data_IF_690375308173
#
_entry.id   IF_690375308173
#
_cell.length_a   1.000
_cell.length_b   1.000
_cell.length_c   1.000
_cell.angle_alpha   90.00
_cell.angle_beta   90.00
_cell.angle_gamma   90.00
#
_symmetry.space_group_name_H-M   'P 1'
#
loop_
_entity.id
_entity.type
_entity.pdbx_description
1 polymer ?
#
# COMPACT_ATOMS: atom_id res chain seq x y z
N UNK A 1 0.52 -8.58 -26.26
CA UNK A 1 1.04 -8.64 -24.50
C UNK A 1 2.13 -9.30 -24.19
N UNK A 2 2.26 -10.76 -24.86
CA UNK A 2 3.06 -11.83 -24.97
C UNK A 2 4.74 -11.38 -24.99
N UNK A 3 4.15 -9.78 -25.70
CA UNK A 3 5.85 -9.76 -26.14
C UNK A 3 6.51 -8.67 -25.00
N UNK A 4 5.89 -7.59 -24.67
CA UNK A 4 5.56 -6.43 -23.90
C UNK A 4 5.59 -6.79 -22.44
N UNK A 5 5.04 -7.74 -21.92
CA UNK A 5 5.20 -7.86 -20.26
C UNK A 5 5.60 -9.44 -20.43
N UNK A 6 6.09 -9.79 -18.99
CA UNK A 6 6.53 -10.90 -17.90
C UNK A 6 5.22 -11.71 -17.62
N UNK A 7 4.67 -12.85 -18.30
CA UNK A 7 3.28 -13.36 -17.39
C UNK A 7 3.86 -14.43 -16.62
N UNK A 8 3.18 -14.89 -15.49
CA UNK A 8 2.86 -15.59 -14.70
C UNK A 8 1.97 -16.71 -14.52
N UNK A 9 2.33 -17.53 -15.44
CA UNK A 9 0.97 -19.11 -15.29
C UNK A 9 0.68 -19.39 -13.88
N UNK A 10 -0.53 -19.57 -13.76
CA UNK A 10 -0.68 -20.36 -12.30
C UNK A 10 -1.97 -21.44 -12.70
N UNK A 11 -1.86 -22.23 -12.04
CA UNK A 11 -2.60 -23.62 -12.64
C UNK A 11 -3.34 -23.93 -13.97
N UNK A 12 -1.67 -23.34 -15.13
CA UNK A 12 -2.04 -23.96 -16.24
C UNK A 12 -1.68 -25.16 -16.74
N UNK A 13 -1.78 -26.11 -17.29
CA UNK A 13 -1.69 -27.42 -17.97
C UNK A 13 -0.35 -27.19 -19.06
N UNK A 14 -0.12 -26.18 -19.94
CA UNK A 14 0.10 -25.83 -21.24
C UNK A 14 -0.50 -27.02 -21.86
N UNK A 15 -1.65 -27.28 -21.93
CA UNK A 15 -2.03 -28.32 -22.89
C UNK A 15 -3.01 -27.69 -24.15
N UNK A 16 -3.18 -26.50 -23.82
CA UNK A 16 -3.76 -25.43 -25.69
C UNK A 16 -2.52 -24.96 -25.96
N UNK A 17 -3.05 -26.05 -27.42
CA UNK A 17 -1.87 -25.82 -28.42
C UNK A 17 -1.83 -24.49 -28.70
N UNK A 18 -3.06 -23.94 -29.01
CA UNK A 18 -2.93 -22.28 -29.50
C UNK A 18 -2.39 -21.37 -28.82
N UNK A 19 -2.03 -21.41 -27.50
CA UNK A 19 -1.02 -21.11 -25.89
C UNK A 19 0.51 -21.34 -26.94
N UNK A 20 0.88 -22.17 -27.07
CA UNK A 20 1.61 -23.03 -27.56
C UNK A 20 2.51 -22.71 -28.89
N UNK A 21 1.85 -22.55 -30.03
CA UNK A 21 1.82 -22.31 -31.30
C UNK A 21 2.45 -20.95 -30.85
N UNK A 22 1.47 -19.73 -29.99
CA UNK A 22 1.92 -18.41 -30.17
C UNK A 22 2.93 -18.45 -29.43
N UNK A 23 3.71 -18.86 -28.56
CA UNK A 23 4.44 -18.92 -28.04
C UNK A 23 5.50 -19.11 -28.90
N UNK A 24 5.75 -20.10 -29.30
CA UNK A 24 6.24 -20.80 -30.72
C UNK A 24 6.50 -19.65 -31.50
N UNK A 25 5.80 -18.91 -32.14
CA UNK A 25 5.84 -18.25 -33.72
C UNK A 25 6.67 -16.90 -33.02
N UNK A 26 6.16 -16.41 -31.24
CA UNK A 26 6.68 -15.02 -30.80
C UNK A 26 8.64 -15.48 -30.30
N UNK A 27 8.70 -16.89 -30.31
CA UNK A 27 10.50 -16.89 -29.93
C UNK A 27 11.20 -17.35 -30.88
N UNK A 28 10.41 -17.56 -32.19
CA UNK A 28 10.99 -17.58 -33.58
C UNK A 28 11.22 -15.95 -34.08
N UNK A 29 10.30 -15.39 -34.05
CA UNK A 29 10.05 -14.00 -34.19
C UNK A 29 11.28 -13.06 -33.88
N UNK A 30 11.06 -12.92 -32.31
CA UNK A 30 12.01 -12.29 -31.49
C UNK A 30 13.80 -12.91 -31.59
N UNK A 31 13.72 -14.20 -31.83
CA UNK A 31 15.32 -14.42 -32.27
C UNK A 31 15.74 -15.02 -30.59
N UNK A 32 14.76 -15.16 -29.77
CA UNK A 32 15.64 -15.22 -28.41
C UNK A 32 15.76 -14.44 -27.07
N UNK A 33 15.20 -13.01 -27.66
CA UNK A 33 15.44 -11.57 -26.83
C UNK A 33 14.33 -11.31 -26.04
N UNK A 34 13.04 -12.27 -26.16
CA UNK A 34 11.99 -12.24 -25.59
C UNK A 34 12.42 -12.37 -24.18
N UNK A 35 11.84 -11.80 -23.24
CA UNK A 35 11.60 -11.13 -21.75
C UNK A 35 11.43 -12.83 -21.00
N UNK A 36 11.56 -13.81 -20.50
CA UNK A 36 11.22 -14.70 -19.71
C UNK A 36 10.12 -14.75 -18.76
N UNK A 37 9.38 -16.04 -19.23
CA UNK A 37 7.86 -15.99 -18.55
C UNK A 37 8.22 -16.63 -17.45
N UNK A 38 7.23 -16.91 -16.49
CA UNK A 38 7.10 -17.85 -15.32
C UNK A 38 5.98 -18.61 -15.01
N UNK A 39 5.78 -20.02 -14.54
CA UNK A 39 4.76 -20.80 -14.16
C UNK A 39 4.84 -21.35 -12.45
N UNK A 40 3.95 -21.27 -11.97
CA UNK A 40 3.58 -22.31 -10.82
C UNK A 40 3.05 -23.59 -11.02
N UNK A 41 3.80 -24.44 -10.87
CA UNK A 41 3.50 -25.94 -11.37
C UNK A 41 3.00 -26.40 -10.06
N UNK A 42 2.07 -27.56 -9.65
CA UNK A 42 1.87 -28.23 -8.80
C UNK A 42 2.62 -29.67 -8.90
N UNK A 43 2.98 -30.20 -8.12
CA UNK A 43 3.77 -31.57 -8.26
C UNK A 43 3.82 -32.14 -6.83
N UNK A 44 3.36 -33.36 -6.57
CA UNK A 44 3.21 -34.23 -5.82
C UNK A 44 4.89 -35.31 -5.24
N UNK A 45 4.25 -35.92 -4.60
CA UNK A 45 5.44 -36.90 -4.27
C UNK A 45 5.57 -38.07 -5.29
N UNK A 46 5.05 -38.67 -5.92
CA UNK A 46 5.80 -39.18 -7.48
C UNK A 46 5.32 -38.56 -8.63
N UNK A 47 6.20 -37.58 -8.88
CA UNK A 47 6.63 -36.88 -10.30
C UNK A 47 7.31 -37.57 -11.19
N UNK A 48 6.50 -38.23 -12.33
CA UNK A 48 7.60 -38.73 -13.38
C UNK A 48 8.35 -38.36 -14.07
N UNK A 49 9.16 -38.58 -14.69
CA UNK A 49 10.30 -38.53 -15.46
C UNK A 49 10.34 -37.37 -16.45
N UNK A 50 8.96 -37.74 -17.02
CA UNK A 50 8.20 -37.08 -18.60
C UNK A 50 7.97 -35.67 -17.83
N UNK A 51 7.13 -35.49 -16.56
CA UNK A 51 7.01 -34.33 -16.01
C UNK A 51 8.44 -33.46 -15.84
N UNK A 52 9.82 -33.65 -15.81
CA UNK A 52 10.99 -33.04 -15.70
C UNK A 52 10.95 -32.41 -16.88
N UNK A 53 11.08 -33.36 -17.89
CA UNK A 53 11.28 -33.24 -19.42
C UNK A 53 10.46 -32.30 -20.17
N UNK A 54 8.95 -32.26 -19.35
CA UNK A 54 8.34 -31.20 -20.13
C UNK A 54 8.72 -29.99 -19.38
N UNK A 55 9.10 -30.09 -17.98
CA UNK A 55 9.16 -28.29 -17.48
C UNK A 55 10.60 -27.83 -17.77
N UNK A 56 11.77 -28.72 -18.94
CA UNK A 56 12.81 -28.37 -19.26
C UNK A 56 12.47 -28.12 -20.91
N UNK A 57 11.40 -28.58 -21.65
CA UNK A 57 11.27 -28.06 -22.38
C UNK A 57 10.27 -26.57 -22.95
N UNK A 58 9.53 -26.75 -21.78
CA UNK A 58 9.15 -25.15 -21.67
C UNK A 58 10.02 -24.22 -21.49
N UNK A 59 10.77 -24.55 -20.81
CA UNK A 59 12.67 -23.84 -20.65
C UNK A 59 12.89 -23.30 -21.98
N UNK A 60 13.64 -24.22 -22.60
CA UNK A 60 14.09 -23.95 -23.50
C UNK A 60 13.45 -23.92 -25.15
N UNK A 61 11.99 -24.06 -25.61
CA UNK A 61 11.36 -23.65 -26.42
C UNK A 61 10.49 -22.42 -26.36
N UNK A 62 10.00 -22.01 -25.13
CA UNK A 62 9.23 -20.99 -24.72
C UNK A 62 10.17 -19.48 -23.61
N UNK A 63 11.17 -20.34 -23.19
CA UNK A 63 11.85 -19.34 -21.96
C UNK A 63 10.79 -19.23 -20.98
N UNK A 64 9.97 -20.48 -20.53
CA UNK A 64 9.14 -20.62 -19.16
C UNK A 64 9.56 -21.16 -17.86
N UNK A 65 10.39 -20.29 -16.63
CA UNK A 65 10.62 -20.80 -16.13
C UNK A 65 9.71 -21.46 -15.24
N UNK A 66 9.91 -22.49 -14.96
CA UNK A 66 8.57 -23.48 -13.82
C UNK A 66 9.10 -23.60 -12.51
N UNK A 67 7.98 -23.02 -11.67
CA UNK A 67 8.68 -22.78 -10.09
C UNK A 67 7.59 -24.10 -9.56
N UNK A 68 8.05 -25.65 -9.37
CA UNK A 68 7.37 -26.54 -9.31
C UNK A 68 7.62 -26.84 -7.50
N UNK A 69 6.05 -27.03 -7.15
CA UNK A 69 6.21 -26.80 -5.82
C UNK A 69 5.24 -27.83 -4.99
N UNK A 70 4.85 -28.55 -4.15
CA UNK A 70 3.91 -29.20 -3.11
C UNK A 70 2.59 -27.97 -2.98
N UNK A 71 1.70 -28.22 -2.88
CA UNK A 71 0.03 -27.88 -2.40
C UNK A 71 0.65 -26.69 -1.26
N UNK A 72 1.10 -26.89 -0.32
CA UNK A 72 1.42 -26.00 0.73
C UNK A 72 2.54 -25.06 0.26
N UNK A 73 3.72 -25.64 -0.76
CA UNK A 73 4.75 -24.52 -1.16
C UNK A 73 4.11 -23.68 -2.47
N UNK A 74 2.87 -23.86 -3.00
CA UNK A 74 2.53 -23.10 -3.99
C UNK A 74 1.63 -22.05 -2.97
N UNK A 75 1.09 -21.92 -2.35
CA UNK A 75 0.52 -21.41 -1.05
C UNK A 75 0.72 -20.59 -0.87
N UNK A 76 2.41 -20.80 -0.28
CA UNK A 76 3.77 -20.01 -0.05
C UNK A 76 4.40 -19.15 -0.87
N UNK A 77 4.19 -19.52 -2.07
CA UNK A 77 4.39 -18.63 -3.13
C UNK A 77 3.49 -17.89 -3.36
N UNK A 78 2.15 -18.05 -3.33
CA UNK A 78 0.49 -16.68 -3.73
C UNK A 78 1.32 -16.30 -2.54
N UNK A 79 1.31 -16.67 -1.56
CA UNK A 79 1.51 -15.83 -0.23
C UNK A 79 2.54 -14.81 0.06
N UNK A 80 3.40 -15.19 -0.65
CA UNK A 80 4.44 -14.14 -0.63
C UNK A 80 4.55 -13.18 -1.43
N UNK A 81 4.07 -13.28 -3.00
CA UNK A 81 3.75 -12.70 -4.57
C UNK A 81 2.45 -11.93 -3.56
N UNK A 82 1.72 -12.16 -3.06
CA UNK A 82 0.66 -11.28 -2.31
C UNK A 82 1.54 -10.32 -0.84
N UNK A 83 2.20 -11.06 -0.04
CA UNK A 83 2.82 -10.09 0.61
C UNK A 83 3.64 -8.81 0.24
N UNK A 84 4.17 -9.35 -0.81
CA UNK A 84 5.40 -8.35 -1.97
C UNK A 84 4.46 -6.86 -2.69
N UNK A 85 3.52 -7.57 -3.24
CA UNK A 85 2.42 -6.55 -3.61
C UNK A 85 2.12 -5.47 -2.91
N UNK A 86 1.77 -6.29 -1.78
CA UNK A 86 0.95 -5.11 -0.51
C UNK A 86 2.23 -4.30 0.16
N UNK A 87 3.78 -4.59 0.02
CA UNK A 87 4.58 -4.13 1.15
C UNK A 87 5.25 -2.37 0.45
N UNK A 88 4.63 -2.46 -0.85
CA UNK A 88 4.59 -1.10 -1.42
C UNK A 88 3.59 -0.30 -1.63
N UNK A 89 2.43 -0.35 -0.88
CA UNK A 89 0.96 -0.07 -1.14
C UNK A 89 0.69 1.00 0.59
N UNK A 90 0.74 2.30 1.01
CA UNK A 90 0.74 2.95 1.77
C UNK A 90 -0.70 3.54 2.40
N UNK A 91 -1.43 3.18 3.04
CA UNK A 91 -2.90 4.13 3.43
C UNK A 91 -2.34 5.56 4.02
N UNK A 92 -2.79 6.44 3.81
CA UNK A 92 -2.76 7.78 4.60
C UNK A 92 -4.65 8.22 4.79
N UNK A 93 -4.10 8.27 6.55
CA UNK A 93 -5.11 8.57 7.17
C UNK A 93 -5.41 9.88 7.69
N UNK A 94 -5.99 10.70 7.42
CA UNK A 94 -6.40 12.10 8.56
C UNK A 94 -7.51 12.98 7.75
N UNK A 95 -7.62 14.21 8.56
CA UNK A 95 -8.58 14.77 8.13
C UNK A 95 -8.05 16.43 9.12
N UNK A 96 -8.14 17.36 8.75
CA UNK A 96 -8.59 18.39 9.43
C UNK A 96 -9.03 19.65 8.67
N UNK A 97 -9.61 20.28 10.06
CA UNK A 97 -10.86 21.58 9.39
C UNK A 97 -10.33 23.19 10.36
N UNK A 98 -9.00 22.83 10.60
CA UNK A 98 -8.26 24.06 10.73
C UNK A 98 -8.50 25.06 9.78
N UNK A 99 -8.47 26.45 10.05
CA UNK A 99 -8.91 27.66 8.83
C UNK A 99 -7.54 28.59 9.19
N UNK A 100 -7.08 28.15 9.85
CA UNK A 100 -5.48 29.09 10.37
C UNK A 100 -4.43 28.89 9.29
N UNK A 101 -4.11 29.73 9.07
CA UNK A 101 -3.00 30.05 7.70
C UNK A 101 -1.92 29.05 7.93
N UNK A 102 -0.85 29.06 9.67
CA UNK A 102 0.00 27.92 9.65
C UNK A 102 -0.18 26.51 9.13
N UNK A 103 -1.52 26.30 10.01
CA UNK A 103 -1.88 24.67 9.66
C UNK A 103 -2.06 24.25 8.46
N UNK A 104 -2.61 25.30 7.57
CA UNK A 104 -3.16 25.32 6.33
C UNK A 104 -1.33 24.59 5.53
N UNK A 105 -0.55 25.90 6.05
CA UNK A 105 0.75 26.06 5.01
C UNK A 105 1.30 24.76 5.66
N UNK A 106 1.58 23.88 6.68
CA UNK A 106 2.15 22.85 7.14
C UNK A 106 1.77 21.96 6.47
N UNK A 107 0.33 21.64 6.77
CA UNK A 107 -0.73 20.52 6.05
C UNK A 107 0.02 20.31 4.16
N UNK A 108 -0.12 21.96 4.01
CA UNK A 108 0.31 21.37 2.28
C UNK A 108 1.67 21.25 2.40
N UNK A 109 2.57 21.59 2.88
CA UNK A 109 4.31 21.17 2.57
C UNK A 109 4.16 20.18 3.15
N UNK A 110 3.90 19.55 3.94
CA UNK A 110 3.97 17.60 4.37
C UNK A 110 3.50 17.20 3.41
N UNK A 111 2.30 17.71 3.25
CA UNK A 111 1.58 16.66 1.67
C UNK A 111 2.59 16.63 0.29
N UNK A 112 3.24 17.42 0.14
CA UNK A 112 3.84 17.62 -1.01
C UNK A 112 5.20 16.71 -0.58
N UNK A 113 5.96 17.29 0.36
CA UNK A 113 7.21 16.41 0.66
C UNK A 113 6.93 14.63 0.95
N UNK A 114 5.96 14.54 1.43
CA UNK A 114 5.34 13.01 2.10
C UNK A 114 4.87 12.33 0.46
N UNK A 115 4.41 12.90 -0.37
CA UNK A 115 3.63 12.37 -1.89
C UNK A 115 5.12 12.23 -2.57
N UNK A 116 6.25 13.12 -2.17
CA UNK A 116 7.22 13.26 -3.57
C UNK A 116 7.99 11.73 -2.80
N UNK A 117 8.58 11.51 -1.48
CA UNK A 117 9.24 10.99 -0.89
C UNK A 117 8.82 9.48 -0.83
N UNK A 118 7.42 9.47 -0.78
CA UNK A 118 7.28 8.00 -1.31
C UNK A 118 7.06 7.15 -2.02
N UNK A 119 6.48 8.22 -3.51
CA UNK A 119 6.74 7.94 -4.77
C UNK A 119 8.41 7.82 -5.24
N UNK A 120 8.82 8.79 -4.89
CA UNK A 120 10.55 8.27 -5.27
C UNK A 120 10.95 6.86 -4.56
N UNK A 121 10.54 6.75 -3.65
CA UNK A 121 11.18 5.37 -3.05
C UNK A 121 10.04 4.37 -3.56
N UNK A 122 9.08 4.64 -4.28
CA UNK A 122 8.34 3.11 -5.15
C UNK A 122 7.33 3.14 -4.32
N UNK A 123 6.61 3.68 -3.90
CA UNK A 123 5.17 3.21 -2.76
C UNK A 123 4.18 3.89 -3.54
N UNK A 124 3.04 3.22 -3.41
CA UNK A 124 1.44 3.28 -3.83
C UNK A 124 0.76 3.99 -2.97
N UNK A 125 -0.05 4.95 -2.99
CA UNK A 125 -0.95 5.58 -2.10
C UNK A 125 -2.16 4.93 -2.14
N UNK A 126 -2.63 4.99 -1.19
CA UNK A 126 -4.29 5.00 -0.83
C UNK A 126 -4.34 5.50 0.14
N UNK A 127 -5.55 6.35 -0.19
CA UNK A 127 -6.60 7.12 0.76
C UNK A 127 -7.98 7.58 0.86
N UNK A 128 -8.59 7.81 1.54
CA UNK A 128 -10.08 7.99 1.70
C UNK A 128 -10.69 8.97 1.72
N UNK A 129 -9.43 10.12 1.16
CA UNK A 129 -9.45 11.25 0.98
C UNK A 129 -10.25 12.33 2.07
N UNK A 130 -9.80 12.24 3.16
CA UNK A 130 -10.52 12.97 4.14
C UNK A 130 -10.53 14.39 3.78
N UNK A 131 -11.33 14.87 4.53
CA UNK A 131 -11.11 16.54 4.46
C UNK A 131 -10.46 17.66 4.77
N UNK A 132 -9.72 18.36 3.56
CA UNK A 132 -8.69 19.37 3.04
C UNK A 132 -7.33 18.49 2.83
N UNK A 133 -6.98 17.18 4.00
CA UNK A 133 -5.92 16.76 3.61
C UNK A 133 -5.85 16.38 2.44
N UNK A 134 -6.87 15.08 2.36
CA UNK A 134 -7.03 14.25 0.62
C UNK A 134 -6.87 14.92 -0.30
N UNK A 135 -7.25 16.27 -0.25
CA UNK A 135 -7.55 17.33 -1.45
C UNK A 135 -6.03 17.43 -1.75
N UNK A 136 -4.79 17.74 -0.87
CA UNK A 136 -3.24 17.72 -1.07
C UNK A 136 -2.98 16.62 -1.20
N UNK A 137 -3.14 15.81 -0.48
CA UNK A 137 -2.40 14.25 -1.25
C UNK A 137 -2.74 13.75 -1.99
N UNK A 138 -4.29 13.80 -2.83
CA UNK A 138 -4.69 13.62 -3.92
C UNK A 138 -3.95 14.73 -5.36
N UNK A 139 -4.07 15.67 -5.20
CA UNK A 139 -3.22 16.78 -5.69
C UNK A 139 -2.22 16.66 -6.32
N UNK A 140 -0.91 16.55 -5.10
CA UNK A 140 0.19 16.50 -5.36
C UNK A 140 0.55 14.99 -5.84
N UNK A 141 0.05 14.03 -5.51
CA UNK A 141 0.44 12.54 -5.92
C UNK A 141 -0.13 12.73 -7.59
N UNK A 142 -1.17 13.27 -8.27
CA UNK A 142 -1.62 13.77 -9.64
C UNK A 142 -1.03 14.84 -10.41
N UNK A 143 0.05 15.69 -9.58
CA UNK A 143 0.85 16.23 -10.15
C UNK A 143 2.52 15.58 -10.70
N UNK A 144 2.31 14.55 -9.26
CA UNK A 144 3.98 14.04 -9.64
C UNK A 144 3.71 12.91 -10.60
N UNK A 145 2.71 12.67 -10.98
CA UNK A 145 2.54 11.60 -11.63
C UNK A 145 2.17 12.06 -13.52
N UNK A 146 1.88 13.52 -13.48
CA UNK A 146 1.29 13.86 -14.59
C UNK A 146 2.46 14.63 -15.08
N UNK A 147 3.88 15.16 -14.29
CA UNK A 147 5.32 15.73 -14.78
C UNK A 147 6.01 14.67 -15.26
N UNK A 148 5.86 13.49 -15.03
CA UNK A 148 6.99 12.31 -15.48
C UNK A 148 5.55 11.40 -16.53
N UNK A 149 4.65 12.17 -16.85
CA UNK A 149 3.92 11.28 -18.03
C UNK A 149 3.76 9.70 -17.74
N UNK A 150 3.23 9.62 -16.52
CA UNK A 150 2.63 8.20 -16.06
C UNK A 150 0.94 8.13 -16.35
N UNK A 151 0.48 7.64 -17.11
CA UNK A 151 -0.99 7.30 -17.42
C UNK A 151 -1.76 6.32 -16.54
N UNK A 152 -0.88 5.44 -16.42
CA UNK A 152 -1.57 4.72 -15.37
C UNK A 152 -2.34 5.08 -13.52
N UNK A 153 -2.65 5.89 -13.73
CA UNK A 153 -2.44 6.99 -12.27
C UNK A 153 -3.30 5.61 -11.53
N UNK A 154 -4.66 4.70 -11.89
CA UNK A 154 -4.75 3.38 -10.38
C UNK A 154 -3.89 2.80 -10.13
N UNK A 155 -2.89 2.48 -10.70
CA UNK A 155 -1.69 1.62 -9.93
C UNK A 155 -0.82 2.35 -9.45
N UNK A 156 -0.55 3.75 -8.98
CA UNK A 156 -0.32 4.58 -7.96
C UNK A 156 -0.89 4.71 -7.00
N UNK A 157 -2.23 5.50 -7.38
CA UNK A 157 -3.21 6.45 -6.89
C UNK A 157 -4.98 5.78 -6.50
N UNK A 158 -4.77 4.83 -5.10
CA UNK A 158 -6.45 4.68 -5.02
C UNK A 158 -6.72 5.38 -4.35
N UNK A 159 -7.69 5.99 -4.53
CA UNK A 159 -8.77 6.89 -3.49
C UNK A 159 -9.88 6.11 -3.40
N UNK A 160 -10.13 6.11 -2.32
CA UNK A 160 -12.02 5.59 -1.88
C UNK A 160 -12.42 6.41 -0.74
N UNK A 161 -13.28 7.81 -1.52
CA UNK A 161 -13.87 8.81 -0.62
C UNK A 161 -14.80 7.62 0.60
N UNK A 162 -14.59 8.16 1.75
CA UNK A 162 -15.51 7.55 2.52
C UNK A 162 -17.01 8.39 2.44
N UNK A 163 -18.16 7.73 2.51
CA UNK A 163 -19.52 8.16 2.28
C UNK A 163 -20.34 8.97 3.52
N UNK A 164 -19.70 10.46 3.29
CA UNK A 164 -20.04 11.08 4.68
C UNK A 164 -21.39 11.16 4.86
N UNK A 165 -22.30 11.29 3.54
CA UNK A 165 -23.45 11.89 2.75
C UNK A 165 -24.62 10.71 3.17
N UNK A 166 -24.28 9.57 3.58
CA UNK A 166 -24.95 8.46 3.51
C UNK A 166 -25.42 8.03 5.31
N UNK A 167 -26.53 7.53 5.80
CA UNK A 167 -26.30 7.27 7.18
C UNK A 167 -26.50 5.74 7.16
N UNK A 168 -25.27 5.62 7.07
CA UNK A 168 -24.89 4.30 7.35
C UNK A 168 -25.17 3.20 8.86
N UNK A 169 -24.80 2.62 8.69
CA UNK A 169 -24.58 1.42 10.15
C UNK A 169 -23.62 1.58 10.68
N UNK A 170 -23.03 1.16 11.51
CA UNK A 170 -21.55 1.24 12.39
C UNK A 170 -20.69 -0.30 11.61
N UNK A 171 -21.24 -1.24 11.07
CA UNK A 171 -20.93 -2.09 10.22
C UNK A 171 -20.88 -1.73 9.21
N UNK A 172 -21.65 -1.17 8.19
CA UNK A 172 -21.23 -0.37 7.05
C UNK A 172 -20.34 0.40 6.86
N UNK A 173 -19.87 0.83 7.79
CA UNK A 173 -18.89 2.08 8.11
C UNK A 173 -17.75 1.50 8.02
N UNK A 174 -17.53 0.44 8.83
CA UNK A 174 -16.43 -0.68 9.43
C UNK A 174 -15.89 -1.14 7.53
N UNK A 175 -16.85 -1.72 7.16
CA UNK A 175 -16.97 -2.52 5.93
C UNK A 175 -16.21 -1.53 4.80
N UNK A 176 -16.57 -0.17 4.75
CA UNK A 176 -16.30 0.72 3.54
C UNK A 176 -14.77 1.42 4.01
N UNK A 177 -14.06 1.49 5.69
CA UNK A 177 -12.70 1.35 5.97
C UNK A 177 -11.77 0.35 5.74
N UNK A 178 -12.28 -0.77 6.13
CA UNK A 178 -11.30 -1.87 5.63
C UNK A 178 -11.21 -2.13 3.86
N UNK A 179 -12.37 -1.79 3.26
CA UNK A 179 -11.87 -1.37 1.36
C UNK A 179 -11.09 -0.49 1.46
N UNK A 180 -10.92 0.42 1.77
CA UNK A 180 -9.97 2.00 2.05
C UNK A 180 -8.81 1.44 2.03
N UNK A 181 -8.32 0.35 3.07
CA UNK A 181 -6.80 -0.05 3.36
C UNK A 181 -6.60 -1.20 2.53
N UNK A 182 -7.80 -1.72 1.59
CA UNK A 182 -7.07 -3.45 1.15
C UNK A 182 -6.27 -2.66 0.59
N UNK A 183 -5.27 -4.24 0.64
CA UNK A 183 -3.69 -4.19 -0.41
C UNK A 183 -2.82 -3.22 -0.02
N UNK A 184 -3.05 -2.67 1.46
CA UNK A 184 -2.07 -2.05 1.86
C UNK A 184 -1.50 -2.79 3.05
N UNK A 185 0.31 -2.25 3.33
CA UNK A 185 0.93 -2.74 4.22
C UNK A 185 1.53 -2.05 5.04
N UNK A 186 0.96 -1.08 4.79
CA UNK A 186 1.61 0.31 6.08
C UNK A 186 0.16 1.46 5.99
N UNK A 187 -0.06 1.72 7.29
CA UNK A 187 -0.64 3.24 7.05
C UNK A 187 -0.22 4.12 7.94
N UNK A 188 -0.54 5.78 7.63
CA UNK A 188 0.29 6.47 8.01
C UNK A 188 -1.12 7.95 8.48
N UNK A 189 -1.23 7.83 10.28
CA UNK A 189 -2.17 8.74 10.55
C UNK A 189 -1.34 9.71 10.74
N UNK A 190 -1.85 11.31 10.10
CA UNK A 190 -1.96 12.48 10.13
C UNK A 190 -2.81 13.30 10.94
N UNK A 191 -3.30 13.98 11.07
CA UNK A 191 -4.01 15.01 12.28
C UNK A 191 -5.30 14.32 12.71
N UNK A 192 -6.65 14.25 11.98
CA UNK A 192 -7.53 13.40 12.74
C UNK A 192 -8.59 14.27 13.23
N UNK A 193 -8.48 15.50 12.95
CA UNK A 193 -9.20 16.60 13.19
C UNK A 193 -10.81 16.48 12.17
N UNK A 194 -11.97 16.48 12.95
CA UNK A 194 -13.51 16.17 13.43
C UNK A 194 -13.92 17.56 13.69
N UNK A 195 -15.04 18.27 12.99
CA UNK A 195 -16.02 18.96 13.25
C UNK A 195 -16.94 18.37 13.44
N UNK A 196 -17.62 18.59 14.88
CA UNK A 196 -19.16 18.27 15.19
C UNK A 196 -20.02 19.82 15.08
N UNK A 197 -20.77 19.00 14.71
CA UNK A 197 -22.31 19.78 14.66
C UNK A 197 -22.79 19.62 15.98
N UNK A 198 -23.19 20.83 16.85
CA UNK A 198 -23.99 20.74 18.04
C UNK A 198 -25.45 20.43 17.36
N UNK A 199 -26.36 20.02 18.63
CA UNK A 199 -27.59 19.65 18.23
C UNK A 199 -28.60 20.45 17.72
N UNK A 200 -28.16 22.26 17.42
CA UNK A 200 -28.31 23.09 16.71
C UNK A 200 -28.00 23.03 15.42
N UNK A 201 -26.90 22.46 14.80
CA UNK A 201 -26.34 22.08 13.32
C UNK A 201 -25.93 23.35 13.11
N UNK A 202 -25.21 24.12 14.36
CA UNK A 202 -23.56 24.75 14.15
C UNK A 202 -22.98 24.18 14.59
N UNK A 203 -21.68 24.49 14.14
CA UNK A 203 -20.76 24.32 13.99
C UNK A 203 -19.72 24.93 15.80
N UNK A 204 -19.05 23.86 16.82
CA UNK A 204 -18.42 24.45 17.48
C UNK A 204 -17.27 24.46 17.36
N UNK A 205 -16.36 25.60 17.20
CA UNK A 205 -14.96 26.31 16.81
C UNK A 205 -14.37 26.56 17.62
N UNK A 206 -14.77 26.14 18.99
CA UNK A 206 -14.01 26.31 20.44
C UNK A 206 -13.37 24.81 21.03
N UNK A 207 -14.21 23.87 20.30
CA UNK A 207 -13.37 22.58 20.94
C UNK A 207 -13.05 21.61 19.77
N UNK A 208 -11.96 21.21 20.29
CA UNK A 208 -10.85 20.67 19.41
C UNK A 208 -11.95 19.15 19.19
N UNK A 209 -12.34 18.57 18.03
CA UNK A 209 -13.00 17.38 18.02
C UNK A 209 -11.89 16.50 17.51
N UNK A 210 -11.73 15.23 17.65
CA UNK A 210 -11.09 14.21 17.64
C UNK A 210 -11.68 13.44 16.60
N UNK A 211 -11.28 12.67 15.35
CA UNK A 211 -11.80 12.31 14.46
C UNK A 211 -12.16 10.92 14.65
N UNK A 212 -13.11 10.03 15.01
CA UNK A 212 -13.33 8.69 15.70
C UNK A 212 -13.23 7.88 14.27
N UNK A 213 -13.27 8.37 12.77
CA UNK A 213 -12.68 7.47 11.70
C UNK A 213 -11.94 7.47 11.92
N UNK A 214 -10.60 8.13 12.34
CA UNK A 214 -9.15 8.06 12.05
C UNK A 214 -9.03 7.12 13.49
N UNK A 215 -9.41 6.76 14.21
CA UNK A 215 -8.96 6.29 15.43
C UNK A 215 -9.74 4.89 14.90
N UNK A 216 -10.47 4.78 13.91
CA UNK A 216 -11.40 3.04 13.47
C UNK A 216 -10.62 2.57 12.34
N UNK A 217 -9.83 3.53 11.88
CA UNK A 217 -8.95 3.33 10.28
C UNK A 217 -7.73 2.76 11.12
N UNK A 218 -7.05 3.20 11.83
CA UNK A 218 -6.19 2.85 13.20
C UNK A 218 -6.05 1.41 13.82
N UNK A 219 -7.54 0.93 14.35
CA UNK A 219 -7.65 0.13 14.51
C UNK A 219 -7.98 -1.29 13.84
N UNK A 220 -8.13 -0.82 12.71
CA UNK A 220 -8.25 -2.10 11.41
C UNK A 220 -6.55 -2.21 10.76
N UNK A 221 -6.01 -1.02 10.61
CA UNK A 221 -4.45 -1.52 10.38
C UNK A 221 -3.42 -2.37 11.26
N UNK A 222 -4.12 -1.93 12.86
CA UNK A 222 -3.56 -2.82 13.75
C UNK A 222 -4.07 -4.36 13.80
N UNK A 223 -5.03 -4.62 13.29
CA UNK A 223 -6.01 -5.64 13.86
C UNK A 223 -4.85 -6.48 11.96
N UNK A 224 -4.50 -5.97 10.71
CA UNK A 224 -3.80 -6.40 9.98
C UNK A 224 -2.51 -6.29 10.17
N UNK A 225 -2.04 -6.29 11.20
CA UNK A 225 -0.69 -6.03 11.17
C UNK A 225 0.04 -5.40 10.00
N UNK A 226 -0.32 -3.65 9.72
CA UNK A 226 0.03 -2.81 9.23
C UNK A 226 1.40 -2.65 10.27
N UNK A 227 2.01 -1.79 9.46
CA UNK A 227 3.33 -0.79 9.53
C UNK A 227 2.35 0.55 9.98
N UNK A 228 2.50 1.09 11.49
CA UNK A 228 1.71 2.10 11.93
C UNK A 228 2.79 3.12 11.89
N UNK A 229 2.12 4.14 11.79
CA UNK A 229 2.97 5.88 12.12
C UNK A 229 2.21 6.77 12.31
N UNK A 230 1.99 7.17 13.44
CA UNK A 230 1.67 8.07 13.82
C UNK A 230 2.42 9.27 13.77
N UNK A 231 1.88 10.24 12.82
CA UNK A 231 2.71 11.51 13.09
C UNK A 231 2.28 12.60 14.35
N UNK A 232 2.57 12.19 15.21
CA UNK A 232 2.08 13.39 16.54
C UNK A 232 2.12 14.31 15.99
N UNK A 233 3.03 15.03 15.66
CA UNK A 233 3.33 16.26 15.51
C UNK A 233 2.26 16.91 14.79
N UNK A 234 1.33 16.03 14.04
CA UNK A 234 0.27 17.12 13.35
C UNK A 234 -1.07 16.95 14.38
N UNK A 235 -0.83 16.69 15.42
CA UNK A 235 -1.71 16.79 16.18
C UNK A 235 -3.05 15.95 16.12
N UNK A 236 -4.09 16.20 16.68
CA UNK A 236 -5.51 15.83 16.93
C UNK A 236 -5.24 14.08 17.23
N UNK A 237 -5.97 13.55 16.58
CA UNK A 237 -6.22 11.91 16.98
C UNK A 237 -4.88 11.04 16.42
N UNK A 238 -4.36 11.61 15.29
CA UNK A 238 -2.72 11.25 15.01
C UNK A 238 -2.09 11.48 16.24
N UNK A 239 -2.39 12.30 17.48
CA UNK A 239 -1.43 12.27 18.77
C UNK A 239 -1.69 12.03 19.72
N UNK A 240 -2.98 11.28 19.54
CA UNK A 240 -3.67 10.09 20.34
C UNK A 240 -2.95 8.83 20.02
N UNK A 241 -3.21 8.08 18.61
CA UNK A 241 -2.86 7.18 18.14
C UNK A 241 -1.37 7.07 18.49
N UNK A 242 -0.46 8.20 18.78
CA UNK A 242 1.11 8.50 18.50
C UNK A 242 1.44 8.00 20.10
N UNK A 243 0.58 8.37 21.04
CA UNK A 243 0.37 8.29 22.64
C UNK A 243 0.46 6.53 22.70
N UNK A 244 -0.47 6.30 22.42
CA UNK A 244 -0.99 4.51 22.55
C UNK A 244 0.20 3.72 21.97
N UNK A 245 1.04 4.35 20.33
CA UNK A 245 1.79 3.39 20.14
C UNK A 245 2.82 3.54 20.75
N UNK A 246 3.06 4.77 21.53
CA UNK A 246 4.22 5.10 22.25
C UNK A 246 4.39 4.10 23.49
N UNK A 247 3.28 4.28 24.26
CA UNK A 247 2.73 3.40 25.75
C UNK A 247 3.09 1.80 24.98
N UNK A 248 3.42 1.17 23.56
CA UNK A 248 3.30 0.27 23.66
C UNK A 248 4.64 -0.46 22.36
N UNK A 249 5.73 0.83 22.72
CA UNK A 249 6.48 0.27 21.62
C UNK A 249 7.20 -0.59 21.72
N UNK A 250 6.89 -2.00 22.09
CA UNK A 250 7.27 -2.85 22.45
C UNK A 250 6.52 -3.77 20.81
N UNK A 251 5.40 -3.65 21.09
CA UNK A 251 4.85 -4.29 19.75
C UNK A 251 5.23 -3.15 18.32
N UNK A 252 5.92 -2.06 18.88
CA UNK A 252 5.91 -1.15 17.57
C UNK A 252 7.70 -0.67 17.36
N UNK A 253 8.12 -2.17 17.73
CA UNK A 253 9.46 -1.91 17.65
C UNK A 253 10.26 -1.39 16.61
N UNK A 254 10.00 -1.20 15.47
CA UNK A 254 10.34 -0.36 13.86
C UNK A 254 10.51 1.09 14.67
N UNK A 255 9.93 1.89 15.45
CA UNK A 255 9.59 3.34 15.86
C UNK A 255 10.08 3.25 17.10
N UNK A 256 10.97 2.56 17.93
CA UNK A 256 11.72 2.40 19.11
C UNK A 256 12.78 3.68 18.91
N UNK A 257 13.16 3.70 18.01
CA UNK A 257 14.78 4.85 17.61
C UNK A 257 14.09 6.30 17.35
N UNK A 258 12.44 6.36 16.24
CA UNK A 258 12.28 7.29 15.44
C UNK A 258 11.03 7.95 16.10
N UNK A 259 10.32 6.92 17.11
CA UNK A 259 8.59 7.80 17.80
C UNK A 259 8.44 9.12 17.88
N UNK A 260 9.83 9.72 18.37
CA UNK A 260 9.80 11.36 19.13
C UNK A 260 9.73 12.00 18.02
N UNK A 261 10.83 11.37 17.08
CA UNK A 261 10.64 12.30 15.88
C UNK A 261 9.22 13.11 15.28
N UNK A 262 8.68 11.65 14.79
CA UNK A 262 7.36 11.91 14.85
C UNK A 262 6.56 12.60 15.13
N UNK A 263 6.40 13.48 16.79
CA UNK A 263 6.10 14.03 17.21
C UNK A 263 6.77 15.66 17.64
N UNK A 264 7.57 15.75 17.32
CA UNK A 264 8.88 16.68 17.93
C UNK A 264 8.88 17.51 16.66
N UNK A 265 9.13 16.84 15.78
CA UNK A 265 9.96 17.23 14.61
C UNK A 265 8.64 17.98 13.50
N UNK A 266 8.98 19.53 13.35
CA UNK A 266 8.15 20.48 12.79
C UNK A 266 8.44 20.83 11.80
N UNK A 267 9.61 20.20 10.90
CA UNK A 267 10.17 20.37 9.13
C UNK A 267 9.14 19.26 8.37
N UNK A 268 8.71 19.74 7.51
CA UNK A 268 7.69 18.53 6.69
C UNK A 268 8.63 17.42 6.25
N UNK A 269 9.68 18.43 5.37
CA UNK A 269 10.71 17.49 4.73
C UNK A 269 11.22 16.20 5.37
N UNK A 270 11.67 16.93 6.76
CA UNK A 270 12.61 15.89 7.71
C UNK A 270 11.36 14.71 7.98
N UNK A 271 10.40 15.37 8.40
CA UNK A 271 8.99 14.07 8.56
C UNK A 271 9.29 13.08 7.60
N UNK A 272 8.75 13.52 6.58
CA UNK A 272 8.72 12.98 5.47
C UNK A 272 9.79 11.68 5.52
N UNK A 273 11.00 12.02 5.31
CA UNK A 273 12.02 11.31 4.92
C UNK A 273 12.09 10.06 6.59
N UNK A 274 11.91 10.13 7.54
CA UNK A 274 11.35 9.45 8.48
C UNK A 274 10.70 8.61 8.27
N UNK A 275 9.80 8.97 7.59
CA UNK A 275 8.52 8.14 7.66
C UNK A 275 8.72 6.90 6.77
N UNK A 276 9.36 7.54 5.56
CA UNK A 276 10.16 6.43 4.30
C UNK A 276 11.09 5.69 4.82
N UNK A 277 12.03 6.64 5.61
CA UNK A 277 13.36 5.70 6.10
C UNK A 277 12.83 4.34 7.37
N UNK A 278 11.48 4.77 7.67
CA UNK A 278 10.80 3.29 8.79
C UNK A 278 10.06 2.67 8.12
N UNK A 279 9.37 2.76 6.64
CA UNK A 279 9.22 1.95 5.84
C UNK A 279 9.99 1.13 4.90
N UNK A 280 10.88 1.97 4.75
CA UNK A 280 12.05 1.21 3.92
C UNK A 280 12.53 0.13 5.23
N UNK A 281 12.85 0.38 6.37
CA UNK A 281 14.16 -0.35 7.04
C UNK A 281 13.37 -1.55 7.10
N UNK A 282 11.36 -1.86 7.66
CA UNK A 282 10.61 -2.73 7.84
C UNK A 282 10.70 -3.54 6.60
N UNK A 283 10.77 -3.09 5.31
CA UNK A 283 10.57 -3.50 4.10
C UNK A 283 11.81 -4.45 3.72
N UNK A 284 12.88 -4.05 4.11
CA UNK A 284 13.94 -4.71 4.18
C UNK A 284 13.74 -5.77 5.15
N UNK A 285 13.88 -5.74 6.43
CA UNK A 285 13.94 -6.54 7.58
C UNK A 285 12.60 -8.00 7.05
N UNK A 286 12.01 -7.53 6.84
CA UNK A 286 11.00 -8.80 5.82
C UNK A 286 11.54 -9.80 4.97
N UNK A 287 12.27 -9.10 4.39
CA UNK A 287 12.64 -9.65 2.88
C UNK A 287 14.21 -10.50 3.71
N UNK A 288 14.95 -10.23 4.99
CA UNK A 288 15.58 -10.87 5.69
C UNK A 288 15.22 -12.19 6.59
N UNK A 289 14.05 -12.47 6.75
CA UNK A 289 13.43 -13.35 8.01
C UNK A 289 13.10 -14.10 7.32
N UNK A 290 12.78 -13.94 5.87
CA UNK A 290 11.88 -15.18 4.97
C UNK A 290 13.14 -16.10 4.57
#
# INVERSE_FOLDING_TARGET
ELVSNTFLFIGYSFSDALVLDCLCSIQEFLGGSMEGHYAIMYIDENVSQDFYYFVEDLKKRYNITCLCASKDGMLNIINCLNGKTKEKKVFISGSYDSVTENTNNFADKLSCALVNHLYNSGYRISTGVGKRLGTYITGYANQYLAERNISNTPKYLSMRPFPFHMNLSEEKKETYRKLMQRDCSAAIFLFGQSRNMNKAGMFDDNIAHFSTGTYQEFQIAKANNFVIIPVGATGYEANIIWKEVKANINQFYYLSKKIDILRYETEPQKISEVIVNILNSVTEYRCIKQ
#
